data_IF_293073152324
#
_entry.id   IF_293073152324
#
_cell.length_a   1.000
_cell.length_b   1.000
_cell.length_c   1.000
_cell.angle_alpha   90.00
_cell.angle_beta   90.00
_cell.angle_gamma   90.00
#
_symmetry.space_group_name_H-M   'P 1'
#
loop_
_entity.id
_entity.type
_entity.pdbx_description
1 polymer ?
#
# COMPACT_ATOMS: atom_id res chain seq x y z
N UNK A 1 -66.60 13.31 41.49
CA UNK A 1 -65.45 12.88 41.23
C UNK A 1 -64.81 12.84 40.28
N UNK A 2 -63.44 13.88 40.15
CA UNK A 2 -62.84 13.85 39.09
C UNK A 2 -61.47 13.27 39.32
N UNK A 3 -61.01 12.08 38.40
CA UNK A 3 -59.89 11.48 39.32
C UNK A 3 -59.10 11.90 38.04
N UNK A 4 -57.97 13.10 38.67
CA UNK A 4 -56.93 13.33 37.71
C UNK A 4 -55.58 12.12 37.51
N UNK A 5 -55.33 12.02 36.56
CA UNK A 5 -54.30 11.34 36.22
C UNK A 5 -52.92 11.68 36.24
N UNK A 6 -52.34 12.25 36.75
CA UNK A 6 -51.09 13.03 36.53
C UNK A 6 -49.84 11.53 35.87
N UNK A 7 -49.81 12.24 34.78
CA UNK A 7 -48.75 11.51 33.97
C UNK A 7 -47.67 11.70 33.99
N UNK A 8 -46.98 10.65 34.85
CA UNK A 8 -45.88 10.50 35.59
C UNK A 8 -44.65 10.58 34.15
N UNK A 9 -44.25 11.29 33.14
CA UNK A 9 -43.24 10.90 32.58
C UNK A 9 -41.89 10.69 32.89
N UNK A 10 -41.43 9.81 33.18
CA UNK A 10 -40.46 8.96 33.48
C UNK A 10 -39.60 9.60 31.94
N UNK A 11 -38.34 10.60 32.62
CA UNK A 11 -37.47 11.12 31.97
C UNK A 11 -36.33 10.05 31.79
N UNK A 12 -35.66 9.17 31.42
CA UNK A 12 -35.08 7.96 31.52
C UNK A 12 -33.68 9.11 30.99
N UNK A 13 -32.28 9.40 31.36
CA UNK A 13 -31.40 9.87 30.93
C UNK A 13 -30.94 9.29 30.25
N UNK A 14 -30.91 9.21 28.51
CA UNK A 14 -30.36 8.40 27.00
C UNK A 14 -28.74 8.82 27.73
N UNK A 15 -28.25 7.68 28.37
CA UNK A 15 -26.00 7.89 28.80
C UNK A 15 -25.75 7.37 27.15
N UNK A 16 -25.69 8.29 26.02
CA UNK A 16 -25.24 7.89 25.13
C UNK A 16 -23.68 7.50 25.36
N UNK A 17 -23.81 6.13 26.04
CA UNK A 17 -21.95 5.63 25.51
C UNK A 17 -21.47 5.88 24.52
N UNK A 18 -20.56 6.92 24.46
CA UNK A 18 -19.44 7.31 23.24
C UNK A 18 -18.55 6.54 23.64
N UNK A 19 -19.02 5.31 22.74
CA UNK A 19 -17.52 4.38 22.62
C UNK A 19 -16.82 4.85 21.59
N UNK A 20 -15.86 5.56 22.45
CA UNK A 20 -14.51 5.99 21.85
C UNK A 20 -13.78 4.65 21.18
N UNK A 21 -13.99 4.30 20.10
CA UNK A 21 -13.17 2.96 18.94
C UNK A 21 -11.81 3.98 18.91
N UNK A 22 -11.29 3.69 20.39
CA UNK A 22 -9.70 3.63 20.34
C UNK A 22 -9.10 3.33 18.50
N UNK A 23 -9.19 3.77 17.63
CA UNK A 23 -8.76 4.03 16.34
C UNK A 23 -7.20 3.27 16.36
N UNK A 24 -6.46 1.95 16.75
CA UNK A 24 -5.32 2.05 17.10
C UNK A 24 -4.82 2.45 15.81
N UNK A 25 -3.85 3.22 15.93
CA UNK A 25 -3.24 4.10 14.45
C UNK A 25 -1.95 3.12 14.90
N UNK A 26 -2.13 1.89 13.77
CA UNK A 26 -0.85 1.03 13.73
C UNK A 26 -0.64 2.10 12.79
N UNK A 27 0.75 2.73 13.03
CA UNK A 27 1.44 3.61 12.35
C UNK A 27 2.50 2.76 11.19
N UNK A 28 1.75 2.89 9.87
CA UNK A 28 2.45 2.74 8.75
C UNK A 28 3.49 2.79 8.86
N UNK A 29 4.33 1.95 8.30
CA UNK A 29 5.63 2.76 7.89
C UNK A 29 5.81 3.70 7.23
N UNK A 30 6.60 4.87 6.55
CA UNK A 30 6.82 5.66 6.09
C UNK A 30 7.55 5.35 5.06
N UNK A 31 6.46 6.06 3.43
CA UNK A 31 7.78 5.67 2.10
C UNK A 31 8.72 6.19 2.85
N UNK A 32 9.68 5.53 1.45
CA UNK A 32 11.25 6.06 1.91
C UNK A 32 11.58 6.96 0.60
N UNK A 33 12.45 7.44 1.05
CA UNK A 33 13.16 8.04 0.00
C UNK A 33 13.76 7.67 -0.91
N UNK A 34 13.63 7.85 -2.37
CA UNK A 34 14.23 7.16 -3.35
C UNK A 34 16.32 7.63 -3.08
N UNK A 35 16.71 5.95 -2.74
CA UNK A 35 18.04 5.87 -3.07
C UNK A 35 18.65 6.98 -4.26
N UNK A 36 19.58 7.35 -4.51
CA UNK A 36 20.33 7.99 -5.35
C UNK A 36 21.04 6.90 -5.86
N UNK A 37 21.38 7.11 -7.30
CA UNK A 37 21.83 6.24 -8.11
C UNK A 37 21.06 4.70 -8.52
N UNK A 38 19.96 5.07 -8.24
CA UNK A 38 19.15 3.77 -8.36
C UNK A 38 18.72 3.75 -10.30
N UNK A 39 19.10 2.44 -11.05
CA UNK A 39 18.86 1.88 -12.15
C UNK A 39 17.92 0.76 -12.19
N UNK A 40 17.83 0.69 -13.81
CA UNK A 40 17.44 -0.56 -13.95
C UNK A 40 18.16 -1.59 -13.86
N UNK A 41 18.90 -1.74 -13.65
CA UNK A 41 20.26 -2.80 -13.07
C UNK A 41 19.98 -2.93 -11.52
N UNK A 42 19.27 -2.72 -11.14
CA UNK A 42 18.56 -3.48 -9.88
C UNK A 42 17.66 -4.03 -10.24
N UNK A 43 17.08 -4.31 -11.63
CA UNK A 43 15.53 -5.11 -11.11
C UNK A 43 16.60 -6.28 -12.10
N UNK A 44 15.57 -7.27 -11.50
CA UNK A 44 15.78 -8.79 -12.11
C UNK A 44 15.36 -8.58 -13.74
N UNK A 45 16.48 -9.20 -14.63
CA UNK A 45 15.41 -9.61 -15.84
C UNK A 45 15.24 -10.47 -16.17
N UNK A 46 14.14 -10.52 -17.24
CA UNK A 46 12.90 -11.56 -17.63
C UNK A 46 13.64 -13.19 -17.79
N UNK A 47 15.00 -13.07 -17.81
CA UNK A 47 15.85 -14.59 -18.14
C UNK A 47 15.85 -15.00 -16.36
N UNK A 48 15.75 -14.11 -15.65
CA UNK A 48 16.08 -14.40 -14.28
C UNK A 48 14.62 -15.20 -13.57
N UNK A 49 13.68 -14.57 -14.41
CA UNK A 49 12.12 -15.00 -13.25
C UNK A 49 12.04 -16.30 -14.10
N UNK A 50 11.54 -17.09 -13.24
CA UNK A 50 11.20 -18.67 -12.79
C UNK A 50 9.73 -19.27 -12.47
N UNK A 51 9.36 -20.40 -12.62
CA UNK A 51 7.93 -20.74 -12.65
C UNK A 51 6.89 -20.17 -13.31
N UNK A 52 5.71 -20.77 -12.74
CA UNK A 52 4.47 -20.46 -13.81
C UNK A 52 4.06 -19.05 -13.73
N UNK A 53 4.58 -18.59 -12.66
CA UNK A 53 4.36 -16.81 -12.47
C UNK A 53 4.95 -15.96 -13.48
N UNK A 54 6.60 -16.49 -13.83
CA UNK A 54 7.23 -16.05 -14.59
C UNK A 54 6.65 -14.89 -15.67
N UNK A 55 5.78 -15.46 -16.45
CA UNK A 55 5.21 -15.01 -17.79
C UNK A 55 4.57 -13.92 -17.25
N UNK A 56 3.38 -14.08 -16.50
CA UNK A 56 2.59 -12.75 -16.00
C UNK A 56 2.89 -12.25 -14.91
N UNK A 57 4.34 -12.14 -14.96
CA UNK A 57 4.86 -10.76 -13.73
C UNK A 57 5.92 -9.93 -14.54
N UNK A 58 6.04 -10.79 -15.66
CA UNK A 58 7.56 -10.23 -16.61
C UNK A 58 7.20 -8.83 -17.07
N UNK A 59 5.70 -8.15 -17.24
CA UNK A 59 5.39 -7.08 -17.17
C UNK A 59 5.23 -6.05 -16.66
N UNK A 60 5.01 -6.60 -14.91
CA UNK A 60 5.35 -5.37 -14.19
C UNK A 60 7.28 -5.24 -13.93
N UNK A 61 7.77 -6.18 -14.33
CA UNK A 61 9.42 -5.87 -14.16
C UNK A 61 9.56 -5.40 -15.17
N UNK A 62 9.02 -5.41 -16.29
CA UNK A 62 9.39 -4.30 -17.52
C UNK A 62 8.78 -2.54 -16.82
N UNK A 63 7.90 -2.73 -16.67
CA UNK A 63 7.27 -1.41 -15.76
C UNK A 63 8.31 -0.87 -14.85
N UNK A 64 9.05 -1.34 -13.81
CA UNK A 64 9.72 -1.29 -12.64
C UNK A 64 10.87 -0.89 -13.61
N UNK A 65 11.61 -1.86 -14.37
CA UNK A 65 12.44 -1.22 -14.91
C UNK A 65 12.99 0.19 -15.90
N UNK A 66 11.16 0.57 -16.44
CA UNK A 66 11.42 2.40 -16.35
C UNK A 66 11.08 3.08 -15.72
N UNK A 67 10.75 2.98 -14.04
CA UNK A 67 10.79 3.94 -13.63
C UNK A 67 11.22 3.37 -12.05
N UNK A 68 12.62 2.84 -12.01
CA UNK A 68 13.53 2.05 -10.75
C UNK A 68 13.28 3.16 -9.65
N UNK A 69 13.47 4.85 -9.98
CA UNK A 69 13.44 5.18 -9.23
C UNK A 69 12.13 5.71 -7.85
N UNK A 70 11.34 5.99 -9.37
CA UNK A 70 10.13 6.08 -8.67
C UNK A 70 9.43 4.75 -7.90
N UNK A 71 9.99 3.64 -8.06
CA UNK A 71 9.44 2.39 -7.40
C UNK A 71 10.41 2.80 -6.03
N UNK A 72 11.46 2.95 -6.34
CA UNK A 72 12.47 2.84 -4.67
C UNK A 72 11.55 3.69 -3.55
N UNK A 73 11.05 4.81 -4.61
CA UNK A 73 10.21 5.65 -3.14
C UNK A 73 8.80 5.52 -2.61
N UNK A 74 8.43 3.86 -3.02
CA UNK A 74 7.49 3.72 -2.48
C UNK A 74 7.30 1.96 -1.62
N UNK A 75 6.85 2.49 -0.28
CA UNK A 75 6.62 1.36 0.65
C UNK A 75 5.97 0.42 -0.15
N UNK A 76 6.58 -1.20 -0.24
CA UNK A 76 5.29 -2.15 -0.65
C UNK A 76 4.39 -2.42 0.44
N UNK A 77 3.11 -2.21 0.37
CA UNK A 77 1.59 -2.72 1.04
C UNK A 77 1.50 -4.36 1.69
N UNK A 78 2.33 -5.57 0.94
CA UNK A 78 2.42 -6.83 1.19
C UNK A 78 2.80 -7.26 2.30
N UNK A 79 3.53 -6.59 2.95
CA UNK A 79 3.97 -6.71 4.19
C UNK A 79 5.37 -6.83 4.09
N UNK A 80 6.11 -7.31 2.89
CA UNK A 80 7.67 -6.88 2.59
C UNK A 80 8.30 -5.88 3.42
N UNK A 81 7.91 -4.75 3.65
CA UNK A 81 8.47 -3.60 4.40
C UNK A 81 8.43 -3.98 5.83
N UNK A 82 8.25 -4.61 6.34
CA UNK A 82 8.79 -5.20 7.72
C UNK A 82 9.72 -5.93 7.87
N UNK A 83 10.34 -6.37 6.46
CA UNK A 83 11.23 -7.35 6.55
C UNK A 83 13.25 -6.71 6.81
N UNK A 84 13.84 -7.68 7.47
CA UNK A 84 14.97 -6.51 6.85
C UNK A 84 15.58 -6.97 5.30
N UNK A 85 15.81 -6.19 4.96
CA UNK A 85 16.28 -5.76 3.35
C UNK A 85 15.26 -5.57 2.94
N UNK A 86 14.43 -5.29 2.67
CA UNK A 86 13.12 -4.77 2.29
C UNK A 86 12.89 -2.70 2.10
N UNK A 87 13.85 -2.32 1.45
CA UNK A 87 13.95 -1.17 2.04
C UNK A 87 12.70 -0.35 1.22
N UNK A 88 12.42 -0.34 0.13
CA UNK A 88 11.17 -0.20 -0.87
C UNK A 88 10.05 -1.33 -1.84
N UNK A 89 9.23 -0.88 -2.60
CA UNK A 89 9.03 -1.91 -3.37
C UNK A 89 9.92 -2.51 -4.34
N UNK A 90 10.70 -1.65 -4.79
CA UNK A 90 11.85 -1.85 -5.62
C UNK A 90 12.62 -3.53 -5.26
N UNK A 91 13.25 -3.54 -3.59
CA UNK A 91 13.48 -4.59 -2.93
C UNK A 91 12.76 -5.70 -3.51
N UNK A 92 11.54 -5.89 -3.64
CA UNK A 92 10.77 -7.02 -4.10
C UNK A 92 10.94 -7.07 -5.41
N UNK A 93 11.27 -6.67 -6.29
CA UNK A 93 12.12 -6.49 -7.95
C UNK A 93 13.56 -7.46 -8.06
N UNK A 94 14.13 -6.79 -6.30
CA UNK A 94 16.14 -7.50 -6.91
C UNK A 94 15.97 -8.44 -6.40
N UNK A 95 17.20 -9.08 -6.54
CA UNK A 95 17.64 -10.13 -6.04
C UNK A 95 16.84 -11.31 -5.50
N UNK A 96 16.00 -11.33 -4.67
CA UNK A 96 15.15 -12.27 -4.22
C UNK A 96 13.76 -12.21 -5.30
N UNK A 97 13.56 -11.60 -5.74
CA UNK A 97 12.73 -11.46 -6.98
C UNK A 97 11.05 -12.08 -6.24
N UNK A 98 10.42 -11.28 -5.05
CA UNK A 98 9.30 -11.57 -4.29
C UNK A 98 8.35 -11.82 -5.27
N UNK A 99 8.70 -10.33 -5.90
CA UNK A 99 7.37 -9.84 -7.08
C UNK A 99 6.88 -10.87 -7.55
N UNK A 100 7.85 -11.68 -8.12
CA UNK A 100 7.50 -12.41 -9.23
C UNK A 100 6.02 -13.65 -8.76
N UNK A 101 5.44 -13.80 -7.60
CA UNK A 101 4.46 -14.50 -6.98
C UNK A 101 3.38 -13.36 -6.12
N UNK A 102 4.07 -12.18 -6.27
CA UNK A 102 3.12 -11.24 -5.32
C UNK A 102 2.28 -10.74 -5.77
N UNK A 103 1.27 -10.65 -5.99
CA UNK A 103 -0.15 -9.71 -6.78
C UNK A 103 -0.31 -8.29 -6.30
N UNK A 104 0.19 -8.64 -4.89
CA UNK A 104 0.18 -7.02 -4.54
C UNK A 104 1.25 -6.13 -4.80
N UNK A 105 2.71 -6.36 -5.10
CA UNK A 105 3.81 -5.89 -5.62
C UNK A 105 3.78 -5.91 -7.34
N UNK A 106 3.14 -6.49 -7.62
CA UNK A 106 2.62 -6.16 -8.98
C UNK A 106 1.82 -5.24 -9.36
N UNK A 107 0.38 -5.25 -8.57
CA UNK A 107 -0.56 -4.38 -8.90
C UNK A 107 0.14 -3.08 -8.07
N UNK A 108 0.79 -2.72 -7.36
CA UNK A 108 1.33 -1.42 -6.82
C UNK A 108 2.18 -1.07 -8.27
N UNK A 109 3.45 -1.70 -8.84
CA UNK A 109 4.08 -1.44 -10.03
C UNK A 109 3.39 -1.14 -10.84
N UNK A 110 2.29 -1.38 -11.43
CA UNK A 110 1.43 -0.94 -12.29
C UNK A 110 0.89 0.11 -12.51
N UNK A 111 0.42 0.33 -11.18
CA UNK A 111 -0.31 1.73 -10.91
C UNK A 111 0.64 2.89 -10.72
N UNK A 112 2.10 2.30 -10.17
CA UNK A 112 2.83 3.71 -10.15
C UNK A 112 3.35 3.99 -10.97
N UNK A 113 3.09 2.77 -12.21
CA UNK A 113 4.04 3.07 -13.95
C UNK A 113 2.93 3.73 -14.48
N UNK A 114 1.28 3.53 -14.36
CA UNK A 114 0.57 4.26 -15.47
C UNK A 114 0.36 5.80 -14.93
N UNK A 115 0.10 5.85 -13.11
CA UNK A 115 0.28 7.63 -12.63
C UNK A 115 1.65 8.05 -12.86
N UNK A 116 2.52 7.62 -13.06
CA UNK A 116 4.10 8.38 -13.64
C UNK A 116 3.92 8.74 -15.11
N UNK A 117 3.08 7.57 -15.71
CA UNK A 117 2.94 8.32 -17.40
C UNK A 117 2.64 9.17 -17.53
N UNK A 118 0.92 9.64 -16.52
CA UNK A 118 -0.04 10.36 -16.63
C UNK A 118 1.16 11.81 -15.88
N UNK A 119 1.86 12.04 -15.42
CA UNK A 119 2.66 13.02 -14.92
C UNK A 119 2.47 13.24 -13.72
N UNK A 120 1.91 12.67 -12.74
CA UNK A 120 1.62 12.03 -11.30
C UNK A 120 2.95 12.58 -10.27
N UNK A 121 2.98 13.24 -9.32
CA UNK A 121 4.41 13.29 -8.85
C UNK A 121 4.42 11.96 -7.80
N UNK A 122 5.64 11.82 -7.40
CA UNK A 122 5.73 10.34 -6.48
C UNK A 122 4.88 10.79 -5.08
N UNK A 123 4.56 11.49 -4.74
CA UNK A 123 3.65 11.90 -3.78
C UNK A 123 2.36 11.60 -3.72
N UNK A 124 1.67 12.07 -5.05
CA UNK A 124 0.29 11.65 -5.30
C UNK A 124 0.42 10.16 -5.99
N UNK A 125 1.37 9.86 -6.31
CA UNK A 125 1.34 8.10 -6.56
C UNK A 125 1.61 7.35 -5.12
N UNK A 126 2.52 7.81 -3.70
CA UNK A 126 2.57 7.15 -2.76
C UNK A 126 0.62 7.33 -2.24
N UNK A 127 0.05 7.75 -2.68
CA UNK A 127 -1.17 8.32 -1.92
C UNK A 127 -2.33 7.50 -2.82
N UNK A 128 -2.18 7.24 -3.72
CA UNK A 128 -3.02 6.77 -4.52
C UNK A 128 -2.44 4.57 -4.45
N UNK A 129 -1.51 4.80 -4.14
CA UNK A 129 -1.52 3.33 -3.67
C UNK A 129 -1.57 3.14 -2.11
N UNK A 130 -1.69 3.65 -1.57
CA UNK A 130 -1.81 3.38 0.26
C UNK A 130 -3.39 3.58 0.14
N UNK A 131 -4.09 4.20 -0.87
CA UNK A 131 -5.35 3.81 -0.85
C UNK A 131 -6.16 2.75 -1.75
N UNK A 132 -5.41 2.22 -2.38
CA UNK A 132 -5.80 1.18 -3.37
C UNK A 132 -5.12 -0.39 -2.37
N UNK A 133 -4.14 -0.11 -1.75
CA UNK A 133 -3.61 -1.20 -1.15
C UNK A 133 -3.25 -1.49 -0.06
N UNK A 134 -3.57 -0.08 0.46
CA UNK A 134 -2.55 -0.16 2.26
C UNK A 134 -4.05 -0.26 2.98
N UNK A 135 -4.45 -0.84 3.78
CA UNK A 135 -5.52 -1.48 4.87
C UNK A 135 -5.38 -0.24 5.88
#
# INVERSE_FOLDING_TARGET
MTISRRMFVAMMPLTLLARTAKASLVRRPKHPDPRPGITAARVLPDGALKGDGAAAAAAAFAMVREIPQIVDGIRCNCGCAELAGFYSLLSCYEQAGMAQHCIICQGEARLAYTLHAEGWSLNGIRKAIDAEFGD
#
